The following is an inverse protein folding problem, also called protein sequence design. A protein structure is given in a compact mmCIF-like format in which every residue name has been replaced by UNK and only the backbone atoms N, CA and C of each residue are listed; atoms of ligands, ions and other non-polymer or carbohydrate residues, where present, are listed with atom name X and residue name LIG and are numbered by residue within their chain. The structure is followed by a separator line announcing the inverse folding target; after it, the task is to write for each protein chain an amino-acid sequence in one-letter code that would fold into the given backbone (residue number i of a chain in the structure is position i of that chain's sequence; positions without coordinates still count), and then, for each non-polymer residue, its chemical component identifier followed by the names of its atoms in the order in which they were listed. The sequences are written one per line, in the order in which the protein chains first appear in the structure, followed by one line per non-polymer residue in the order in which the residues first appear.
data_IF_296254378478
#
_entry.id   IF_296254378478
#
_cell.length_a   1.000
_cell.length_b   1.000
_cell.length_c   1.000
_cell.angle_alpha   90.00
_cell.angle_beta   90.00
_cell.angle_gamma   90.00
#
_symmetry.space_group_name_H-M   'P 1'
#
loop_
_entity.id
_entity.type
_entity.pdbx_description
1 polymer ?
#
# COMPACT_ATOMS: atom_id res chain seq x y z
N UNK A 1 -13.90 -2.71 34.82
CA UNK A 1 -13.55 -2.80 35.71
C UNK A 1 -12.34 -1.98 36.03
N UNK A 2 -11.46 -2.90 35.66
CA UNK A 2 -10.33 -2.17 35.55
C UNK A 2 -9.62 -0.85 34.66
N UNK A 3 -10.14 -0.63 33.69
CA UNK A 3 -10.19 0.45 32.83
C UNK A 3 -10.61 1.62 33.83
N UNK A 4 -11.79 1.69 34.28
CA UNK A 4 -12.65 2.93 35.22
C UNK A 4 -11.25 3.08 36.31
N UNK A 5 -11.32 2.55 37.00
CA UNK A 5 -10.08 2.19 37.74
C UNK A 5 -8.85 3.20 37.51
N UNK A 6 -8.38 2.52 36.08
CA UNK A 6 -6.95 3.42 35.48
C UNK A 6 -6.94 4.78 35.44
N UNK A 7 -8.25 5.20 34.86
CA UNK A 7 -8.66 5.96 34.33
C UNK A 7 -8.50 7.46 34.85
N UNK A 8 -9.50 6.62 36.54
CA UNK A 8 -9.47 7.29 37.89
C UNK A 8 -8.26 8.18 38.46
N UNK A 9 -6.86 6.91 38.37
CA UNK A 9 -5.84 7.31 38.79
C UNK A 9 -5.14 8.00 38.16
N UNK A 10 -5.29 8.39 37.22
CA UNK A 10 -4.69 8.97 35.90
C UNK A 10 -5.01 10.52 36.48
N UNK A 11 -6.62 10.82 36.67
CA UNK A 11 -7.15 11.83 36.83
C UNK A 11 -7.04 12.24 37.91
N UNK A 12 -6.57 11.60 38.89
CA UNK A 12 -6.46 12.03 40.72
C UNK A 12 -4.68 12.00 40.72
N UNK A 13 -4.08 11.62 39.97
CA UNK A 13 -2.21 12.00 39.95
C UNK A 13 -1.90 13.11 38.97
N UNK A 14 -2.28 13.39 38.46
CA UNK A 14 -2.52 14.66 37.51
C UNK A 14 -3.34 15.71 37.29
N UNK A 15 -3.33 16.31 38.22
CA UNK A 15 -4.30 17.59 38.68
C UNK A 15 -4.52 18.32 37.93
N UNK A 16 -2.97 18.63 37.14
CA UNK A 16 -3.17 19.80 36.02
C UNK A 16 -3.27 19.26 34.60
N UNK A 17 -3.71 18.57 34.21
CA UNK A 17 -3.87 17.49 32.97
C UNK A 17 -5.46 18.35 32.25
N UNK A 18 -5.24 19.40 31.37
CA UNK A 18 -6.51 19.60 30.62
C UNK A 18 -6.94 19.18 30.28
N UNK A 19 -7.98 18.98 29.79
CA UNK A 19 -9.04 17.67 29.66
C UNK A 19 -9.10 16.55 28.10
N UNK A 20 -8.79 18.03 27.22
CA UNK A 20 -8.26 17.33 25.73
C UNK A 20 -6.87 16.44 26.21
N UNK A 21 -6.14 16.31 26.95
CA UNK A 21 -4.70 15.36 27.05
C UNK A 21 -4.97 14.24 28.14
N UNK A 22 -6.16 14.23 29.14
CA UNK A 22 -6.75 13.05 29.17
C UNK A 22 -7.10 11.75 28.73
N UNK A 23 -7.92 12.32 27.57
CA UNK A 23 -8.15 11.47 26.89
C UNK A 23 -7.14 10.59 26.10
N UNK A 24 -5.69 11.41 25.74
CA UNK A 24 -4.37 10.77 24.94
C UNK A 24 -4.01 9.91 26.51
N UNK A 25 -4.23 9.56 27.26
CA UNK A 25 -3.99 8.87 28.51
C UNK A 25 -4.54 8.18 28.79
N UNK A 26 -5.87 7.67 28.07
CA UNK A 26 -6.95 6.57 28.42
C UNK A 26 -6.16 5.27 28.18
N UNK A 27 -6.58 4.32 28.70
CA UNK A 27 -6.07 2.88 28.15
C UNK A 27 -6.52 2.44 26.62
N UNK A 28 -6.23 2.12 25.88
CA UNK A 28 -6.77 1.16 24.65
C UNK A 28 -7.15 -0.01 24.73
N UNK A 29 -8.44 -0.64 24.83
CA UNK A 29 -8.46 -1.95 24.80
C UNK A 29 -8.46 -2.78 23.60
N UNK A 30 -7.57 -3.73 23.18
CA UNK A 30 -7.65 -4.43 21.97
C UNK A 30 -9.24 -4.83 21.83
N UNK A 31 -9.53 -5.36 20.38
CA UNK A 31 -10.82 -5.41 19.48
C UNK A 31 -10.06 -6.69 18.64
N UNK A 32 -11.32 -7.30 19.01
CA UNK A 32 -11.10 -8.93 18.61
C UNK A 32 -10.92 -8.59 16.86
N UNK A 33 -11.51 -7.51 16.39
CA UNK A 33 -12.36 -7.90 14.96
C UNK A 33 -11.04 -7.11 14.27
N UNK A 34 -9.94 -6.11 14.94
CA UNK A 34 -8.98 -5.77 14.06
C UNK A 34 -7.26 -5.62 14.85
N UNK A 35 -6.66 -6.07 13.67
CA UNK A 35 -5.56 -6.34 14.76
C UNK A 35 -4.63 -4.83 14.64
N UNK A 36 -5.29 -3.93 14.10
CA UNK A 36 -4.67 -2.25 14.15
C UNK A 36 -4.55 -1.98 15.48
N UNK A 37 -5.96 -2.63 16.40
CA UNK A 37 -6.06 -2.00 17.79
C UNK A 37 -4.92 -2.89 18.57
N UNK A 38 -4.42 -3.89 18.41
CA UNK A 38 -3.92 -4.36 18.95
C UNK A 38 -2.35 -3.51 18.81
N UNK A 39 -2.03 -3.37 17.78
CA UNK A 39 -0.82 -2.27 17.21
C UNK A 39 -1.46 -0.45 18.09
N UNK A 40 -2.37 0.21 18.04
CA UNK A 40 -2.52 0.99 18.94
C UNK A 40 -2.58 0.54 20.74
N UNK A 41 -3.25 -0.40 21.25
CA UNK A 41 -3.31 -0.67 22.50
C UNK A 41 -1.35 -0.63 22.81
N UNK A 42 -1.00 -1.62 22.32
CA UNK A 42 0.61 -1.72 22.44
C UNK A 42 1.22 -0.13 22.51
N UNK A 43 1.20 0.53 21.31
CA UNK A 43 1.92 1.75 21.47
C UNK A 43 1.07 3.15 22.66
N UNK A 44 0.10 2.56 23.07
CA UNK A 44 -0.46 3.27 24.03
C UNK A 44 -0.17 2.99 25.62
N UNK A 45 0.00 1.18 25.64
CA UNK A 45 0.66 0.70 27.07
C UNK A 45 1.90 1.43 27.15
N UNK A 46 3.11 1.06 25.87
CA UNK A 46 4.26 2.13 25.83
C UNK A 46 4.49 3.13 26.44
N UNK A 47 3.52 4.64 25.85
CA UNK A 47 3.37 5.60 26.68
C UNK A 47 3.11 5.62 27.82
N UNK A 48 2.28 4.67 28.19
CA UNK A 48 1.47 4.64 29.63
C UNK A 48 2.36 3.70 30.57
N UNK A 49 3.56 3.09 30.01
CA UNK A 49 4.66 2.49 31.21
C UNK A 49 4.41 2.77 32.55
N UNK A 50 4.61 4.08 32.60
CA UNK A 50 5.44 4.40 33.66
C UNK A 50 3.85 3.87 35.00
N UNK A 51 2.62 4.61 34.38
CA UNK A 51 1.83 5.06 34.89
C UNK A 51 0.83 3.53 35.44
N UNK A 52 0.90 2.83 34.20
CA UNK A 52 0.91 1.20 34.13
C UNK A 52 1.48 0.30 35.63
N UNK A 53 2.58 0.50 35.67
CA UNK A 53 3.44 0.58 36.44
C UNK A 53 2.89 0.72 38.03
N UNK A 54 2.48 1.82 38.13
CA UNK A 54 2.52 2.19 39.39
C UNK A 54 0.79 2.38 39.92
N UNK A 55 0.38 2.48 38.88
CA UNK A 55 -1.42 2.15 39.17
C UNK A 55 -1.58 0.37 39.74
N UNK A 56 -0.70 -0.85 38.85
CA UNK A 56 -0.88 -2.11 39.39
C UNK A 56 -0.15 -1.74 40.60
N UNK A 57 0.90 -1.21 41.04
CA UNK A 57 1.72 -1.70 42.02
C UNK A 57 0.68 -0.87 44.09
N UNK A 58 0.57 0.01 43.45
CA UNK A 58 -1.00 0.96 44.18
C UNK A 58 -1.98 0.48 44.44
N UNK A 59 -2.55 -0.90 43.48
CA UNK A 59 -4.14 -1.66 43.95
C UNK A 59 -3.77 -2.94 44.04
N UNK A 60 -2.69 -3.73 44.20
CA UNK A 60 -2.30 -4.54 44.19
C UNK A 60 -2.99 -5.28 45.34
N UNK A 61 -3.59 -6.22 45.76
CA UNK A 61 -4.49 -6.65 46.66
C UNK A 61 -5.56 -5.78 47.71
N UNK A 62 -5.67 -4.70 46.94
CA UNK A 62 -6.48 -3.44 47.39
C UNK A 62 -7.56 -4.09 47.03
N UNK A 63 -9.06 -4.33 48.15
CA UNK A 63 -10.37 -4.70 48.09
C UNK A 63 -11.12 -3.85 46.37
N UNK A 64 -12.05 -4.84 45.75
CA UNK A 64 -12.15 -4.84 44.27
C UNK A 64 -11.68 -3.99 43.30
N UNK A 65 -9.93 -4.59 43.30
CA UNK A 65 -9.20 -4.69 42.24
C UNK A 65 -8.99 -6.39 42.09
N UNK A 66 -8.98 -7.33 41.01
CA UNK A 66 -7.87 -8.68 40.86
C UNK A 66 -6.84 -8.15 40.32
N UNK A 67 -6.01 -7.06 40.96
CA UNK A 67 -4.47 -7.33 40.22
C UNK A 67 -3.71 -7.71 41.71
N UNK A 68 -2.39 -8.51 40.90
CA UNK A 68 -1.62 -8.97 41.51
C UNK A 68 -0.14 -8.74 41.10
N UNK A 69 0.71 -8.68 42.50
CA UNK A 69 2.15 -8.48 41.92
C UNK A 69 2.64 -9.03 40.62
N UNK A 70 2.24 -10.38 40.34
CA UNK A 70 2.21 -11.00 38.77
C UNK A 70 1.78 -10.09 37.28
N UNK A 71 0.75 -9.50 37.92
CA UNK A 71 0.74 -8.02 36.90
C UNK A 71 1.48 -7.32 36.22
N UNK A 72 2.86 -7.00 37.15
CA UNK A 72 3.73 -6.03 37.22
C UNK A 72 4.51 -6.61 35.63
N UNK A 73 5.11 -5.92 34.90
CA UNK A 73 5.47 -6.31 33.96
C UNK A 73 6.96 -6.11 34.05
N UNK A 74 8.14 -6.74 34.05
CA UNK A 74 9.04 -6.93 34.38
C UNK A 74 10.06 -6.35 33.17
N UNK A 75 11.02 -5.86 33.14
CA UNK A 75 11.51 -4.38 31.72
C UNK A 75 11.79 -5.99 30.29
N UNK A 76 12.61 -7.02 30.79
CA UNK A 76 12.31 -7.72 29.53
C UNK A 76 10.98 -8.18 28.88
N UNK A 77 10.13 -7.89 29.64
CA UNK A 77 8.21 -8.36 29.04
C UNK A 77 8.58 -7.03 28.27
N UNK A 78 8.71 -5.37 29.38
CA UNK A 78 8.13 -4.20 28.60
C UNK A 78 9.37 -4.23 27.05
N UNK A 79 10.04 -4.36 26.87
CA UNK A 79 10.98 -4.61 25.88
C UNK A 79 10.61 -5.26 25.06
N UNK A 80 10.14 -6.75 25.23
CA UNK A 80 9.20 -7.66 24.03
C UNK A 80 8.23 -7.03 23.63
N UNK A 81 7.59 -6.24 24.66
CA UNK A 81 6.43 -5.44 23.61
C UNK A 81 6.82 -4.52 22.70
N UNK A 82 7.94 -3.66 23.29
CA UNK A 82 8.59 -2.35 22.38
C UNK A 82 8.75 -3.20 20.95
N UNK A 83 9.35 -4.29 20.95
CA UNK A 83 9.92 -5.18 19.92
C UNK A 83 8.91 -5.43 18.85
N UNK A 84 7.83 -6.45 19.40
CA UNK A 84 6.72 -7.02 18.93
C UNK A 84 5.72 -5.27 18.00
N UNK A 85 5.67 -4.15 19.07
CA UNK A 85 5.16 -3.10 18.29
C UNK A 85 5.90 -2.53 17.27
N UNK A 86 6.92 -3.14 17.25
CA UNK A 86 7.88 -2.32 16.14
C UNK A 86 7.91 -3.02 14.40
N UNK A 87 7.97 -4.18 15.18
CA UNK A 87 7.74 -5.42 14.16
C UNK A 87 6.06 -5.14 13.20
N UNK A 88 5.25 -4.84 14.21
CA UNK A 88 3.84 -4.53 13.75
C UNK A 88 3.73 -3.46 13.03
N UNK A 89 4.46 -2.05 13.32
CA UNK A 89 4.20 -0.76 12.61
C UNK A 89 4.04 -0.83 10.74
N UNK A 90 4.76 -1.35 10.71
CA UNK A 90 5.04 -1.39 9.26
C UNK A 90 3.77 -1.87 8.74
N UNK A 91 3.17 -2.52 9.10
CA UNK A 91 1.73 -3.71 8.71
C UNK A 91 0.76 -2.41 8.97
N UNK A 92 0.46 -1.16 9.99
CA UNK A 92 0.04 -0.40 10.33
C UNK A 92 0.18 0.67 9.60
N UNK A 93 1.38 1.50 9.52
CA UNK A 93 1.35 2.25 8.25
C UNK A 93 0.89 1.97 6.86
N UNK A 94 1.22 0.73 6.15
CA UNK A 94 0.61 0.49 4.77
C UNK A 94 -0.61 0.29 5.04
N UNK A 95 -1.45 -0.34 6.13
CA UNK A 95 -3.11 -0.26 6.05
C UNK A 95 -3.50 0.72 6.10
N UNK A 96 -3.00 2.28 6.83
CA UNK A 96 -3.36 3.29 6.77
C UNK A 96 -3.15 4.02 5.37
N UNK A 97 -1.96 3.57 4.52
CA UNK A 97 -1.74 4.17 3.43
C UNK A 97 -3.06 3.35 2.19
N UNK A 98 -3.14 2.00 2.58
CA UNK A 98 -3.60 1.49 0.95
C UNK A 98 -5.13 1.53 1.50
N UNK A 99 -5.77 1.96 3.12
CA UNK A 99 -7.30 1.53 2.70
C UNK A 99 -7.35 2.88 2.33
N UNK A 100 -8.88 2.59 1.69
CA UNK A 100 -9.19 3.73 0.45
C UNK A 100 -9.52 4.98 1.38
N UNK A 101 -9.95 5.34 2.59
CA UNK A 101 -9.59 6.72 3.44
C UNK A 101 -8.47 6.85 3.78
N UNK A 102 -7.30 7.33 3.24
CA UNK A 102 -5.88 7.65 4.22
C UNK A 102 -5.84 8.97 4.08
N UNK A 103 -5.41 9.66 5.64
CA UNK A 103 -5.70 10.65 5.70
C UNK A 103 -4.61 11.18 4.60
N UNK A 104 -4.77 12.71 4.13
CA UNK A 104 -4.01 12.92 2.83
C UNK A 104 -4.69 12.69 1.54
N UNK A 105 -6.02 11.82 1.85
CA UNK A 105 -6.43 12.06 0.28
C UNK A 105 -6.33 10.34 -1.24
N UNK A 106 -5.17 9.80 -0.14
CA UNK A 106 -5.25 8.78 -1.60
C UNK A 106 -5.92 7.92 -1.36
N UNK A 107 -6.69 7.08 -2.57
CA UNK A 107 -7.90 6.19 -2.20
C UNK A 107 -6.84 4.61 -2.58
N UNK A 108 -5.99 4.40 -2.01
CA UNK A 108 -5.40 3.42 -2.22
C UNK A 108 -5.45 2.45 -3.55
N UNK A 109 -3.90 2.62 -3.95
CA UNK A 109 -4.26 1.85 -5.79
C UNK A 109 -3.06 1.10 -6.01
N UNK A 110 -4.02 0.10 -6.61
CA UNK A 110 -3.57 -1.15 -7.07
C UNK A 110 -1.65 -1.03 -7.47
N UNK A 111 -1.30 -0.28 -7.91
CA UNK A 111 -0.04 -0.18 -8.30
C UNK A 111 0.68 0.16 -6.83
N UNK A 112 0.16 0.25 -5.78
CA UNK A 112 0.67 0.38 -4.47
C UNK A 112 1.26 -0.97 -4.08
N UNK A 113 0.19 -1.84 -3.84
CA UNK A 113 0.49 -3.14 -3.63
C UNK A 113 1.54 -3.87 -3.45
N UNK A 114 2.22 -4.23 -4.74
CA UNK A 114 3.80 -4.32 -4.90
C UNK A 114 4.71 -4.20 -4.18
N UNK A 115 4.99 -2.44 -4.41
CA UNK A 115 6.07 -2.40 -3.02
C UNK A 115 5.20 -2.30 -2.05
N UNK A 116 4.11 -2.31 -1.32
CA UNK A 116 4.56 -2.70 -0.48
C UNK A 116 4.58 -3.44 -0.03
N UNK A 117 4.45 -4.96 -0.30
CA UNK A 117 4.67 -6.43 -0.21
C UNK A 117 5.99 -6.18 -0.16
N UNK A 118 7.12 -5.56 -0.91
CA UNK A 118 8.50 -5.48 -0.94
C UNK A 118 8.83 -5.12 0.46
N UNK A 119 8.08 -3.72 0.67
CA UNK A 119 9.04 -3.41 2.12
C UNK A 119 8.61 -4.10 3.04
N UNK A 120 7.27 -4.34 3.29
CA UNK A 120 7.32 -5.64 4.69
C UNK A 120 8.33 -6.80 4.48
N UNK A 121 8.23 -7.48 3.57
CA UNK A 121 9.53 -8.45 2.84
C UNK A 121 10.73 -8.06 3.75
N UNK A 122 11.41 -6.89 2.80
CA UNK A 122 12.14 -6.39 3.29
C UNK A 122 13.21 -5.97 4.85
N UNK A 123 11.77 -5.39 5.54
CA UNK A 123 11.54 -4.85 6.80
C UNK A 123 11.81 -6.05 7.67
N UNK A 124 11.16 -7.21 7.42
CA UNK A 124 11.31 -9.06 7.90
C UNK A 124 12.27 -9.89 7.83
N UNK A 125 12.85 -9.51 6.92
CA UNK A 125 14.19 -10.44 6.41
C UNK A 125 15.33 -9.09 7.29
N UNK A 126 15.09 -8.12 7.20
CA UNK A 126 16.43 -7.37 7.94
C UNK A 126 15.91 -7.56 9.58
N UNK A 127 15.20 -7.38 10.02
CA UNK A 127 14.37 -7.70 11.52
C UNK A 127 14.90 -9.53 12.14
N UNK A 128 14.96 -10.46 10.81
CA UNK A 128 15.67 -11.69 11.37
C UNK A 128 16.96 -12.22 11.20
N UNK A 129 17.51 -11.12 10.73
CA UNK A 129 19.19 -10.86 11.28
C UNK A 129 19.65 -10.23 12.48
N UNK A 130 18.33 -9.63 13.09
CA UNK A 130 18.94 -8.91 14.43
C UNK A 130 18.48 -9.45 15.69
N UNK A 131 17.24 -10.38 15.32
CA UNK A 131 16.00 -11.60 15.97
C UNK A 131 17.05 -12.90 15.89
N UNK A 132 18.14 -13.29 15.91
CA UNK A 132 18.14 -14.78 15.80
C UNK A 132 18.13 -15.18 16.98
N UNK A 133 17.68 -16.85 16.55
CA UNK A 133 17.23 -17.72 17.73
C UNK A 133 17.71 -18.00 19.31
N UNK A 134 19.10 -17.10 19.45
CA UNK A 134 19.90 -17.21 20.00
C UNK A 134 19.55 -15.46 21.20
N UNK A 135 19.04 -14.96 20.47
CA UNK A 135 18.39 -13.43 21.67
C UNK A 135 16.71 -13.83 21.67
N UNK A 136 16.11 -14.43 21.17
CA UNK A 136 14.85 -14.49 21.58
C UNK A 136 14.39 -15.73 20.33
N UNK A 137 13.99 -16.84 20.95
CA UNK A 137 13.55 -17.78 20.27
C UNK A 137 12.04 -17.80 19.73
N UNK A 138 11.25 -16.97 20.69
CA UNK A 138 10.00 -16.51 20.35
C UNK A 138 9.66 -15.54 18.93
N UNK A 139 10.26 -14.44 19.26
CA UNK A 139 10.44 -13.33 18.34
C UNK A 139 10.64 -13.87 17.16
N UNK A 140 11.54 -14.60 16.40
CA UNK A 140 12.53 -15.32 15.77
C UNK A 140 12.11 -16.14 15.21
N UNK A 141 10.83 -17.11 15.93
CA UNK A 141 9.88 -18.11 15.06
C UNK A 141 8.79 -17.29 14.20
N UNK A 142 8.17 -15.94 15.34
CA UNK A 142 7.15 -15.34 14.63
C UNK A 142 7.97 -14.24 13.51
N UNK A 143 9.00 -14.02 13.12
CA UNK A 143 9.37 -12.97 12.07
C UNK A 143 9.29 -14.31 10.84
N UNK A 144 9.97 -15.49 11.11
CA UNK A 144 9.78 -16.33 10.31
C UNK A 144 8.71 -17.02 9.53
N UNK A 145 7.48 -17.08 10.65
CA UNK A 145 5.83 -17.24 10.22
C UNK A 145 5.82 -16.17 9.47
N UNK A 146 5.48 -15.30 10.01
CA UNK A 146 5.74 -13.59 8.88
C UNK A 146 6.04 -13.85 7.62
N UNK A 147 7.61 -13.75 7.50
CA UNK A 147 8.25 -14.23 6.02
C UNK A 147 7.55 -14.71 5.53
N UNK A 148 7.35 -16.26 5.94
CA UNK A 148 6.75 -17.59 5.23
C UNK A 148 5.52 -16.65 4.24
N UNK A 149 4.58 -15.99 5.46
CA UNK A 149 2.87 -15.54 5.01
C UNK A 149 3.37 -14.88 3.93
N UNK A 150 3.93 -13.75 4.29
CA UNK A 150 4.18 -12.35 2.88
C UNK A 150 4.64 -13.21 1.83
N UNK A 151 5.65 -13.95 1.96
CA UNK A 151 5.92 -14.75 0.69
C UNK A 151 5.25 -15.13 -0.15
N UNK A 152 3.92 -15.88 0.47
CA UNK A 152 2.90 -17.00 -0.25
C UNK A 152 1.85 -15.82 -0.68
N UNK A 153 1.82 -14.82 -0.17
CA UNK A 153 1.22 -13.82 -0.69
C UNK A 153 1.86 -13.09 -1.37
N UNK A 154 2.87 -12.76 -1.80
CA UNK A 154 3.85 -12.32 -2.67
C UNK A 154 3.57 -12.92 -3.94
N UNK A 155 3.90 -13.99 -4.23
CA UNK A 155 3.68 -15.48 -5.12
C UNK A 155 2.17 -15.13 -5.33
N UNK A 156 0.99 -15.04 -4.80
CA UNK A 156 -0.23 -14.66 -5.56
C UNK A 156 -0.45 -13.13 -6.10
N UNK A 157 0.45 -12.62 -6.34
CA UNK A 157 0.21 -11.41 -6.79
C UNK A 157 1.07 -11.85 -8.34
N UNK A 158 1.88 -12.72 -8.68
CA UNK A 158 1.88 -13.43 -9.83
C UNK A 158 0.94 -13.85 -11.04
N UNK A 159 0.26 -14.35 -10.10
CA UNK A 159 -1.34 -15.16 -10.89
C UNK A 159 -2.45 -14.27 -11.57
N UNK A 160 -1.85 -12.60 -11.48
CA UNK A 160 -2.54 -12.06 -12.30
C UNK A 160 -1.93 -10.58 -12.91
N UNK A 161 -1.64 -10.47 -14.07
CA UNK A 161 -0.92 -9.29 -14.38
C UNK A 161 -0.97 -8.08 -14.19
N UNK A 162 -2.71 -7.85 -13.19
CA UNK A 162 -2.87 -6.51 -12.90
C UNK A 162 -1.91 -5.83 -11.50
N UNK A 163 -1.49 -6.55 -11.13
CA UNK A 163 -0.42 -5.90 -10.02
C UNK A 163 0.84 -5.40 -10.79
N UNK A 164 1.51 -6.28 -12.05
CA UNK A 164 2.89 -4.99 -12.28
C UNK A 164 2.34 -4.70 -13.66
N UNK A 165 1.21 -4.76 -14.21
CA UNK A 165 0.50 -3.88 -15.44
C UNK A 165 0.16 -2.62 -14.86
N UNK A 166 0.02 -2.43 -13.61
CA UNK A 166 -1.04 -1.45 -12.59
C UNK A 166 0.25 -0.13 -12.09
N UNK A 167 1.51 -1.31 -12.07
CA UNK A 167 2.79 -0.16 -11.86
C UNK A 167 3.40 0.62 -13.27
N UNK A 168 3.11 -0.39 -14.35
CA UNK A 168 3.73 0.20 -15.64
C UNK A 168 2.54 1.24 -16.22
N UNK A 169 1.29 1.26 -15.93
CA UNK A 169 0.69 2.23 -15.85
C UNK A 169 0.68 3.29 -15.26
N UNK A 170 1.59 3.55 -14.07
CA UNK A 170 2.16 4.68 -13.54
C UNK A 170 2.65 5.84 -13.92
N UNK A 171 2.64 6.77 -14.86
CA UNK A 171 3.75 7.55 -16.04
C UNK A 171 4.55 7.98 -15.15
N UNK A 172 5.23 8.15 -13.58
CA UNK A 172 5.85 8.20 -12.89
C UNK A 172 6.84 7.51 -12.98
N UNK A 173 6.48 5.83 -12.61
CA UNK A 173 7.13 4.80 -12.41
C UNK A 173 7.84 3.82 -13.67
N UNK A 174 6.35 3.62 -14.39
CA UNK A 174 6.94 2.62 -15.64
C UNK A 174 7.19 1.25 -14.95
N UNK A 175 7.70 0.69 -16.18
CA UNK A 175 9.10 -0.29 -15.94
C UNK A 175 10.03 -0.41 -15.51
N UNK A 176 10.46 1.21 -15.18
CA UNK A 176 11.82 1.52 -14.20
C UNK A 176 11.70 0.67 -12.86
N UNK A 177 10.65 0.82 -11.96
CA UNK A 177 10.45 -0.24 -11.07
C UNK A 177 10.91 -1.71 -10.92
N UNK A 178 10.65 -1.98 -12.02
CA UNK A 178 10.90 -3.72 -12.21
C UNK A 178 12.57 -3.69 -12.68
N UNK A 179 13.34 -2.89 -13.22
CA UNK A 179 14.71 -2.50 -13.98
C UNK A 179 15.56 -2.40 -12.73
N UNK A 180 15.06 -1.65 -11.58
CA UNK A 180 15.66 -1.06 -10.40
C UNK A 180 15.21 -1.90 -8.89
N UNK A 181 14.28 -2.89 -9.08
CA UNK A 181 14.37 -3.36 -7.61
C UNK A 181 14.61 -4.92 -8.11
N UNK A 182 14.50 -5.32 -9.21
CA UNK A 182 14.90 -6.71 -9.12
C UNK A 182 16.34 -7.20 -9.87
N UNK A 183 17.69 -6.57 -9.58
CA UNK A 183 18.51 -6.92 -9.49
C UNK A 183 18.68 -7.74 -8.77
N UNK A 184 19.53 -8.95 -8.93
CA UNK A 184 20.26 -9.97 -8.14
C UNK A 184 19.92 -10.92 -7.58
N UNK A 185 18.55 -11.74 -8.48
CA UNK A 185 18.13 -12.82 -8.18
C UNK A 185 16.74 -12.88 -9.14
N UNK A 186 16.32 -11.99 -9.51
CA UNK A 186 14.80 -11.91 -10.23
C UNK A 186 15.07 -11.11 -11.28
N UNK A 187 16.09 -11.06 -12.12
CA UNK A 187 16.29 -10.50 -13.38
C UNK A 187 15.43 -11.33 -14.70
N UNK A 188 15.48 -12.60 -14.25
CA UNK A 188 14.51 -13.24 -15.09
C UNK A 188 13.19 -13.34 -15.28
N UNK A 189 12.60 -12.75 -14.08
CA UNK A 189 10.98 -12.33 -13.77
C UNK A 189 10.87 -11.20 -14.82
N UNK A 190 11.51 -9.62 -15.37
CA UNK A 190 11.45 -9.00 -15.68
C UNK A 190 10.78 -9.05 -16.86
N UNK A 191 11.51 -10.09 -18.01
CA UNK A 191 11.19 -10.69 -19.19
C UNK A 191 9.66 -11.08 -19.27
N UNK A 192 9.71 -11.75 -18.21
CA UNK A 192 8.28 -12.74 -18.32
C UNK A 192 6.91 -12.02 -17.89
N UNK A 193 7.30 -11.25 -17.32
CA UNK A 193 6.42 -9.95 -16.67
C UNK A 193 6.03 -9.00 -17.71
N UNK A 194 6.80 -8.61 -18.33
CA UNK A 194 6.48 -8.07 -19.90
C UNK A 194 5.93 -8.70 -20.73
N UNK A 195 6.08 -9.67 -20.84
CA UNK A 195 5.14 -10.57 -22.04
C UNK A 195 3.98 -10.74 -21.37
N UNK A 196 3.48 -11.24 -19.60
CA UNK A 196 2.09 -11.49 -19.40
C UNK A 196 1.50 -9.97 -19.40
N UNK A 197 2.10 -9.11 -19.32
CA UNK A 197 1.67 -7.13 -19.36
C UNK A 197 0.96 -7.25 -20.61
N UNK A 198 2.03 -7.70 -22.17
CA UNK A 198 1.66 -7.36 -23.10
C UNK A 198 0.74 -8.08 -23.85
N UNK A 199 0.98 -9.27 -23.41
CA UNK A 199 -0.35 -10.10 -23.47
C UNK A 199 -1.52 -9.74 -22.85
N UNK A 200 -1.99 -9.46 -21.66
CA UNK A 200 -2.61 -9.15 -21.40
C UNK A 200 -3.48 -7.41 -21.71
N UNK A 201 -2.66 -6.80 -22.42
CA UNK A 201 -3.03 -5.35 -23.13
C UNK A 201 -3.35 -5.87 -24.03
N UNK A 202 -2.92 -6.92 -25.14
CA UNK A 202 -3.36 -7.46 -26.33
C UNK A 202 -4.74 -7.80 -26.51
N UNK A 203 -5.21 -8.85 -25.52
CA UNK A 203 -6.28 -9.89 -24.95
C UNK A 203 -7.32 -9.36 -24.91
N UNK A 204 -7.23 -8.35 -23.88
CA UNK A 204 -8.33 -7.65 -22.98
C UNK A 204 -8.52 -5.99 -23.31
N UNK A 205 -7.48 -5.61 -23.99
CA UNK A 205 -7.81 -3.67 -23.95
C UNK A 205 -8.04 -3.47 -25.66
N UNK A 206 -6.62 -3.51 -26.04
CA UNK A 206 -5.94 -3.34 -27.46
C UNK A 206 -6.96 -3.08 -28.53
N UNK A 207 -8.15 -4.00 -28.67
CA UNK A 207 -8.98 -3.86 -29.58
C UNK A 207 -10.75 -4.04 -29.33
N UNK A 208 -10.99 -3.85 -28.19
CA UNK A 208 -11.96 -3.28 -27.22
C UNK A 208 -12.63 -2.05 -27.65
N UNK A 209 -12.12 -1.21 -27.72
CA UNK A 209 -12.51 0.32 -27.71
C UNK A 209 -12.73 0.24 -29.47
N UNK A 210 -13.62 0.09 -29.87
CA UNK A 210 -14.69 0.53 -30.95
C UNK A 210 -14.71 2.26 -30.57
N UNK A 211 -13.63 2.46 -31.22
CA UNK A 211 -14.18 4.37 -31.50
C UNK A 211 -15.06 4.60 -32.34
N UNK A 212 -16.33 4.38 -32.18
CA UNK A 212 -16.98 5.09 -32.62
C UNK A 212 -17.06 6.39 -33.30
N UNK A 213 -16.87 6.51 -34.25
CA UNK A 213 -16.21 7.89 -35.07
C UNK A 213 -17.60 8.80 -34.90
N UNK A 214 -17.46 9.76 -34.49
CA UNK A 214 -17.97 11.01 -33.87
C UNK A 214 -18.99 10.82 -35.49
N UNK A 215 -20.13 10.50 -35.47
CA UNK A 215 -21.22 10.86 -36.50
C UNK A 215 -21.13 11.93 -36.75
N UNK A 216 -20.61 12.36 -37.99
CA UNK A 216 -20.31 13.68 -38.52
C UNK A 216 -21.83 14.06 -39.02
N UNK A 217 -22.78 14.51 -37.75
CA UNK A 217 -23.84 15.24 -38.13
C UNK A 217 -23.09 16.63 -38.59
N UNK A 218 -22.64 16.76 -39.79
CA UNK A 218 -22.32 18.15 -40.75
C UNK A 218 -23.04 17.41 -42.07
N UNK A 219 -23.92 17.73 -42.29
CA UNK A 219 -24.65 18.85 -43.42
C UNK A 219 -23.88 18.18 -44.38
N UNK A 220 -23.90 17.47 -45.92
CA UNK A 220 -23.11 17.22 -47.07
C UNK A 220 -23.04 17.91 -48.11
N UNK A 221 -22.06 19.18 -47.75
CA UNK A 221 -21.32 20.68 -48.43
C UNK A 221 -21.07 19.39 -49.24
N UNK A 222 -21.45 19.50 -50.80
CA UNK A 222 -20.29 19.25 -51.96
C UNK A 222 -19.53 19.30 -51.88
N UNK A 223 -18.51 18.79 -51.37
CA UNK A 223 -17.02 18.24 -51.34
C UNK A 223 -16.53 18.03 -53.32
N UNK A 224 -15.86 18.54 -53.63
CA UNK A 224 -15.09 18.48 -55.01
C UNK A 224 -14.95 16.88 -54.94
N UNK A 225 -15.32 16.03 -56.22
CA UNK A 225 -14.19 14.57 -55.98
C UNK A 225 -13.43 14.57 -55.84
N UNK A 226 -12.57 15.46 -56.89
CA UNK A 226 -11.31 15.72 -57.04
C UNK A 226 -10.31 15.47 -56.12
N UNK A 227 -10.64 16.52 -54.91
CA UNK A 227 -9.80 16.38 -53.87
C UNK A 227 -10.04 15.73 -52.67
N UNK A 228 -10.99 14.98 -53.05
CA UNK A 228 -10.82 13.33 -52.12
C UNK A 228 -10.25 12.75 -52.33
N UNK A 229 -10.42 12.48 -54.29
CA UNK A 229 -9.16 11.31 -54.60
C UNK A 229 -7.38 12.01 -53.70
N UNK A 230 -7.15 13.22 -54.03
CA UNK A 230 -6.08 14.09 -53.65
C UNK A 230 -5.96 14.05 -52.50
N UNK A 231 -6.83 14.08 -51.27
CA UNK A 231 -6.87 13.42 -50.16
C UNK A 231 -6.73 12.23 -49.40
N UNK A 232 -7.05 11.09 -50.29
CA UNK A 232 -7.29 9.71 -50.34
C UNK A 232 -5.42 9.22 -50.66
N UNK A 233 -4.98 9.90 -51.59
CA UNK A 233 -3.59 9.49 -52.41
C UNK A 233 -2.44 10.41 -51.15
N UNK A 234 -3.03 11.48 -50.59
CA UNK A 234 -1.94 11.80 -49.70
C UNK A 234 -2.04 11.74 -48.52
N UNK A 235 -2.89 11.47 -48.19
CA UNK A 235 -2.99 11.03 -46.04
C UNK A 235 -3.46 9.48 -46.04
N UNK A 236 -4.05 9.07 -47.38
CA UNK A 236 -4.32 7.56 -47.00
C UNK A 236 -3.39 6.83 -46.85
N UNK A 237 -2.30 7.10 -47.40
CA UNK A 237 -1.11 6.11 -47.65
C UNK A 237 -0.05 6.20 -46.61
N UNK A 238 -0.44 7.58 -45.46
CA UNK A 238 0.20 8.20 -44.65
C UNK A 238 -0.50 7.63 -43.09
N UNK A 239 -1.94 7.58 -43.11
CA UNK A 239 -2.44 6.93 -42.10
C UNK A 239 -2.49 5.74 -42.43
N UNK A 240 -2.10 4.51 -43.22
CA UNK A 240 -1.60 2.90 -42.82
C UNK A 240 -1.03 2.29 -42.69
N UNK A 241 0.19 3.24 -42.35
CA UNK A 241 1.83 2.89 -41.83
C UNK A 241 2.09 3.03 -40.54
N UNK A 242 1.44 3.59 -40.20
CA UNK A 242 1.81 3.70 -38.55
C UNK A 242 0.46 3.98 -37.64
N UNK A 243 -0.04 2.85 -37.35
CA UNK A 243 -0.45 2.48 -36.22
C UNK A 243 0.50 2.01 -34.96
N UNK A 244 1.04 2.40 -34.23
CA UNK A 244 2.04 2.26 -32.98
C UNK A 244 1.16 2.01 -32.09
N UNK A 245 1.12 0.65 -31.59
CA UNK A 245 0.45 0.57 -30.50
C UNK A 245 0.34 1.38 -29.51
N UNK A 246 -0.68 1.74 -28.72
CA UNK A 246 -0.90 2.55 -27.32
C UNK A 246 -0.01 2.81 -26.23
N UNK A 247 0.31 1.38 -26.37
CA UNK A 247 0.72 1.08 -24.95
C UNK A 247 2.32 0.87 -25.51
N UNK A 248 2.75 0.64 -26.88
CA UNK A 248 4.06 0.44 -27.57
C UNK A 248 4.61 2.04 -26.98
N UNK A 249 3.96 2.82 -27.62
CA UNK A 249 4.17 4.66 -27.83
C UNK A 249 4.28 4.92 -26.52
N UNK A 250 3.59 4.37 -25.38
CA UNK A 250 3.35 4.73 -23.68
C UNK A 250 4.71 4.57 -23.31
N UNK A 251 5.14 2.91 -23.35
CA UNK A 251 6.16 2.41 -22.48
C UNK A 251 7.91 3.45 -23.25
N UNK A 252 7.48 3.29 -24.37
CA UNK A 252 8.95 4.16 -24.87
C UNK A 252 9.19 5.45 -24.40
N UNK A 253 8.01 6.33 -24.11
CA UNK A 253 7.66 7.44 -23.19
C UNK A 253 8.61 7.49 -22.22
N UNK A 254 9.48 8.81 -22.23
CA UNK A 254 10.20 8.82 -20.74
C UNK A 254 9.30 8.71 -19.68
N UNK A 255 9.57 8.25 -18.19
CA UNK A 255 9.07 8.49 -17.11
C UNK A 255 8.60 10.13 -16.64
N UNK A 256 7.68 10.49 -16.15
CA UNK A 256 7.25 11.85 -15.93
C UNK A 256 8.28 12.08 -14.37
N UNK A 257 8.67 13.28 -14.26
CA UNK A 257 9.64 13.71 -12.97
C UNK A 257 8.82 13.18 -11.54
N UNK A 258 7.32 13.76 -11.77
CA UNK A 258 6.51 13.39 -10.89
C UNK A 258 5.85 12.84 -10.77
N UNK A 259 4.83 12.09 -9.38
CA UNK A 259 3.87 11.55 -9.88
C UNK A 259 2.39 12.32 -10.12
N UNK A 260 1.85 12.65 -10.67
CA UNK A 260 0.19 13.33 -10.90
C UNK A 260 -0.60 13.09 -9.51
N UNK A 261 -0.97 14.25 -9.08
CA UNK A 261 -1.42 14.41 -8.12
C UNK A 261 -2.86 13.39 -7.58
N UNK A 262 -3.51 12.81 -9.04
CA UNK A 262 -4.79 11.95 -9.10
C UNK A 262 -4.30 11.67 -10.50
N UNK A 263 -3.83 10.24 -10.60
CA UNK A 263 -3.91 9.10 -11.61
C UNK A 263 -5.10 9.31 -13.12
N UNK A 264 -6.04 9.07 -11.66
CA UNK A 264 -7.05 9.17 -12.88
C UNK A 264 -7.76 9.74 -13.50
N UNK A 265 -7.31 11.54 -12.85
CA UNK A 265 -7.57 12.77 -14.37
C UNK A 265 -6.51 12.72 -14.68
N UNK A 266 -5.37 12.41 -14.89
CA UNK A 266 -4.27 12.08 -15.93
C UNK A 266 -4.51 11.39 -17.01
N UNK A 267 -5.32 10.07 -16.64
CA UNK A 267 -5.44 9.02 -17.38
C UNK A 267 -6.71 9.52 -18.52
N UNK A 268 -7.77 9.97 -17.79
CA UNK A 268 -8.62 10.87 -18.80
C UNK A 268 -8.40 12.31 -19.19
N UNK A 269 -7.17 12.92 -18.82
CA UNK A 269 -6.90 13.91 -19.84
C UNK A 269 -5.85 13.70 -20.87
N UNK A 270 -5.53 11.96 -20.61
CA UNK A 270 -4.80 11.26 -21.96
C UNK A 270 -6.11 10.72 -23.08
N UNK A 271 -7.37 10.41 -23.01
CA UNK A 271 -8.41 9.60 -23.47
C UNK A 271 -8.30 10.24 -24.98
N UNK A 272 -7.52 11.40 -25.46
CA UNK A 272 -7.52 11.89 -26.86
C UNK A 272 -6.44 11.26 -27.65
N UNK A 273 -5.72 10.99 -26.67
CA UNK A 273 -4.45 10.34 -27.81
C UNK A 273 -3.93 8.74 -27.46
N UNK A 274 -4.53 8.57 -26.23
CA UNK A 274 -4.12 6.84 -25.93
C UNK A 274 -5.95 6.84 -24.98
N UNK A 275 -6.90 6.32 -26.34
CA UNK A 275 -8.13 5.91 -25.57
C UNK A 275 -8.06 4.55 -25.36
N UNK A 276 -7.54 3.93 -25.09
CA UNK A 276 -7.40 2.50 -24.60
C UNK A 276 -6.62 2.09 -23.50
N UNK A 277 -5.79 3.02 -22.85
CA UNK A 277 -5.43 3.13 -21.90
C UNK A 277 -5.99 3.93 -20.87
N UNK A 278 -6.74 4.99 -21.06
CA UNK A 278 -7.26 5.69 -20.21
C UNK A 278 -8.72 5.25 -19.88
#
# INVERSE_FOLDING_TARGET
MQKVGFDSHIQNSDSMIKANKILELQVIADNQTRWNSTYLMLERALKLRVRIDSFIREHTDVGGYSLSAADVLSKEEWQTLQTIRDLMFPFWLLTLKLQGNAPGGSNGAVWEILPAMEVLINRFEDASKIHTPRKSKFINASINNTLIKLQQYYHLLDDSPVYAASLVLNPSIKERYFENKWVGGQEEWTPKTKEDIQAFWTTDYKNKIVIESPSASTSPQERNPEFYIFEKYTYGQLAASNVHDEYDVYCAAPPLPREPPNLIQYWDGQAATSPSLS
#
